data_IF_088738842983
#
_entry.id   IF_088738842983
#
_cell.length_a   1.000
_cell.length_b   1.000
_cell.length_c   1.000
_cell.angle_alpha   90.00
_cell.angle_beta   90.00
_cell.angle_gamma   90.00
#
_symmetry.space_group_name_H-M   'P 1'
#
loop_
_entity.id
_entity.type
_entity.pdbx_description
1 polymer ?
#
# COMPACT_ATOMS: atom_id res chain seq x y z
N UNK A 1 14.84 9.71 2.97
CA UNK A 1 15.66 10.19 1.60
C UNK A 1 14.46 10.55 0.58
N UNK A 2 15.10 11.59 -0.66
CA UNK A 2 14.48 11.97 -1.59
C UNK A 2 14.42 10.73 -3.04
N UNK A 3 13.38 10.82 -3.51
CA UNK A 3 13.37 10.29 -4.94
C UNK A 3 14.43 11.00 -5.49
N UNK A 4 15.35 10.43 -6.78
CA UNK A 4 16.20 11.11 -7.57
C UNK A 4 14.83 11.80 -8.75
N UNK A 5 15.59 13.05 -9.02
CA UNK A 5 14.39 13.90 -10.19
C UNK A 5 14.20 13.15 -11.56
N UNK A 6 15.21 12.66 -11.82
CA UNK A 6 15.35 11.27 -12.62
C UNK A 6 14.91 10.16 -12.66
N UNK A 7 14.87 9.51 -11.51
CA UNK A 7 14.27 8.38 -10.92
C UNK A 7 12.37 8.46 -11.43
N UNK A 8 12.14 10.06 -10.82
CA UNK A 8 10.92 10.20 -10.74
C UNK A 8 10.80 9.90 -12.11
N UNK A 9 11.11 10.85 -13.22
CA UNK A 9 11.02 10.87 -14.38
C UNK A 9 11.05 9.75 -15.36
N UNK A 10 11.81 8.81 -14.86
CA UNK A 10 11.67 7.51 -15.20
C UNK A 10 10.39 6.35 -15.13
N UNK A 11 10.25 6.67 -14.05
CA UNK A 11 8.61 5.98 -13.31
C UNK A 11 7.71 6.69 -14.35
N UNK A 12 7.91 8.03 -13.96
CA UNK A 12 6.43 8.31 -14.75
C UNK A 12 6.34 8.07 -16.43
N UNK A 13 7.68 8.39 -17.18
CA UNK A 13 7.78 8.06 -18.26
C UNK A 13 7.37 6.33 -18.71
N UNK A 14 7.15 5.38 -17.59
CA UNK A 14 6.82 4.11 -17.57
C UNK A 14 5.32 4.23 -17.41
N UNK A 15 4.93 4.85 -16.49
CA UNK A 15 3.37 4.75 -16.00
C UNK A 15 2.64 5.24 -17.20
N UNK A 16 3.16 6.14 -18.02
CA UNK A 16 2.45 6.95 -19.26
C UNK A 16 2.48 5.77 -20.28
N UNK A 17 3.63 5.19 -20.61
CA UNK A 17 4.15 4.03 -21.85
C UNK A 17 2.92 3.03 -21.11
N UNK A 18 2.79 2.61 -19.88
CA UNK A 18 2.15 1.27 -19.61
C UNK A 18 0.17 2.06 -19.44
N UNK A 19 0.18 2.90 -19.80
CA UNK A 19 -1.27 3.74 -19.40
C UNK A 19 -1.69 3.50 -20.98
N UNK A 20 -1.11 3.81 -21.82
CA UNK A 20 -1.15 3.57 -23.32
C UNK A 20 -1.49 2.17 -23.47
N UNK A 21 -0.28 1.69 -23.40
CA UNK A 21 -0.16 -0.27 -23.64
C UNK A 21 -1.63 -0.76 -23.23
N UNK A 22 -1.95 -0.42 -21.94
CA UNK A 22 -3.04 -1.32 -21.64
C UNK A 22 -4.40 -0.32 -21.59
N UNK A 23 -4.17 0.67 -22.16
CA UNK A 23 -5.62 1.19 -22.72
C UNK A 23 -6.20 2.18 -21.53
N UNK A 24 -5.82 2.27 -20.35
CA UNK A 24 -6.20 2.81 -18.95
C UNK A 24 -5.94 3.73 -18.54
N UNK A 25 -6.47 4.64 -17.63
CA UNK A 25 -6.35 5.96 -17.01
C UNK A 25 -5.67 5.72 -15.75
N UNK A 26 -4.31 6.09 -15.38
CA UNK A 26 -4.24 6.08 -14.00
C UNK A 26 -4.48 7.00 -13.14
N UNK A 27 -5.01 6.62 -11.89
CA UNK A 27 -5.98 7.29 -11.17
C UNK A 27 -4.94 8.17 -9.85
N UNK A 28 -4.12 7.56 -9.43
CA UNK A 28 -3.22 7.39 -8.55
C UNK A 28 -2.09 6.98 -8.92
N UNK A 29 -0.85 7.27 -8.49
CA UNK A 29 0.60 6.48 -8.45
C UNK A 29 1.17 7.02 -7.38
N UNK A 30 1.93 6.15 -6.24
CA UNK A 30 2.81 6.39 -5.52
C UNK A 30 4.00 5.09 -5.51
N UNK A 31 4.88 5.72 -4.74
CA UNK A 31 5.77 4.72 -4.09
C UNK A 31 5.25 3.94 -2.89
N UNK A 32 5.46 2.72 -2.69
CA UNK A 32 4.98 1.95 -1.96
C UNK A 32 6.32 1.11 -0.80
N UNK A 33 6.46 0.35 -0.07
CA UNK A 33 7.43 -0.85 0.33
C UNK A 33 8.24 0.11 1.45
N UNK A 34 9.47 -0.31 1.44
CA UNK A 34 10.38 -0.01 2.37
C UNK A 34 10.89 1.88 2.24
N UNK A 35 10.78 2.22 0.80
CA UNK A 35 10.95 3.85 0.61
C UNK A 35 9.71 4.83 1.30
N UNK A 36 8.55 4.13 1.18
CA UNK A 36 7.52 5.01 1.66
C UNK A 36 7.30 4.71 3.33
N UNK A 37 7.76 3.54 3.40
CA UNK A 37 7.54 3.21 5.07
C UNK A 37 9.22 4.24 5.87
N UNK A 38 10.18 4.91 5.51
CA UNK A 38 11.13 5.38 5.64
C UNK A 38 12.00 4.82 6.17
N UNK A 39 12.49 3.68 5.66
CA UNK A 39 14.06 2.61 5.96
C UNK A 39 14.24 2.34 4.76
N UNK A 40 14.47 2.84 3.84
CA UNK A 40 14.90 2.21 1.87
C UNK A 40 16.65 1.84 2.65
N UNK A 41 16.64 0.85 1.98
CA UNK A 41 18.44 1.20 1.34
C UNK A 41 18.83 1.47 0.21
N UNK A 42 19.78 1.44 -0.28
CA UNK A 42 20.56 2.66 -1.47
C UNK A 42 20.31 1.44 -2.66
N UNK A 43 19.62 0.31 -2.36
CA UNK A 43 19.87 -0.96 -3.59
C UNK A 43 18.38 -1.46 -3.27
N UNK A 44 17.34 -0.88 -2.49
CA UNK A 44 16.28 -1.10 -2.23
C UNK A 44 15.20 -1.13 -3.52
N UNK A 45 14.54 -1.87 -4.55
CA UNK A 45 13.34 -1.88 -5.23
C UNK A 45 12.54 -0.39 -5.05
N UNK A 46 12.36 -0.03 -6.25
CA UNK A 46 11.33 1.10 -6.49
C UNK A 46 9.74 0.26 -6.39
N UNK A 47 9.41 0.18 -5.18
CA UNK A 47 7.99 -0.29 -5.16
C UNK A 47 6.63 0.78 -5.94
N UNK A 48 6.75 1.05 -7.18
CA UNK A 48 5.03 1.44 -7.45
C UNK A 48 4.15 0.71 -8.19
N UNK A 49 3.04 1.43 -6.80
CA UNK A 49 2.13 0.97 -6.90
C UNK A 49 0.66 1.99 -7.56
N UNK A 50 -0.46 1.85 -8.01
CA UNK A 50 -1.24 2.62 -8.88
C UNK A 50 -2.68 2.01 -9.04
N UNK A 51 -3.59 3.05 -8.95
CA UNK A 51 -4.61 2.50 -9.10
C UNK A 51 -5.28 2.75 -10.65
N UNK A 52 -6.09 2.05 -11.28
CA UNK A 52 -6.44 2.65 -12.59
C UNK A 52 -8.22 2.22 -12.77
N UNK A 53 -8.33 2.81 -13.89
CA UNK A 53 -9.65 3.31 -14.50
C UNK A 53 -9.84 2.48 -16.25
N UNK A 54 -10.29 1.96 -16.54
CA UNK A 54 -10.46 1.26 -17.62
C UNK A 54 -11.49 2.00 -18.34
N UNK A 55 -11.55 1.51 -19.59
CA UNK A 55 -13.15 2.16 -20.46
C UNK A 55 -14.27 1.68 -19.74
N UNK A 56 -15.31 2.38 -20.16
CA UNK A 56 -17.10 1.83 -19.70
C UNK A 56 -16.91 0.63 -20.49
N UNK A 57 -16.69 0.33 -21.59
CA UNK A 57 -17.09 -0.74 -22.09
C UNK A 57 -16.26 -2.24 -21.88
N UNK A 58 -15.29 -1.83 -21.05
CA UNK A 58 -14.32 -3.01 -20.92
C UNK A 58 -15.25 -3.76 -19.39
N UNK A 59 -15.94 -2.19 -18.80
CA UNK A 59 -16.39 -3.19 -17.39
C UNK A 59 -18.27 -3.48 -18.29
N UNK A 60 -18.62 -3.56 -19.27
CA UNK A 60 -19.73 -4.00 -19.52
C UNK A 60 -19.58 -5.96 -20.65
N UNK A 61 -18.53 -6.31 -20.39
CA UNK A 61 -18.18 -7.53 -20.98
C UNK A 61 -18.72 -8.80 -20.26
N UNK A 62 -19.39 -9.42 -20.65
CA UNK A 62 -19.53 -10.84 -20.26
C UNK A 62 -18.44 -11.85 -19.57
N UNK A 63 -16.92 -11.40 -20.55
CA UNK A 63 -15.97 -11.98 -19.73
C UNK A 63 -15.57 -11.34 -18.77
N UNK A 64 -14.76 -11.87 -17.65
CA UNK A 64 -14.69 -10.88 -16.65
C UNK A 64 -12.73 -10.36 -17.14
N UNK A 65 -12.48 -9.30 -16.92
CA UNK A 65 -10.96 -8.98 -16.88
C UNK A 65 -10.28 -8.75 -15.81
N UNK A 66 -9.09 -9.26 -15.98
CA UNK A 66 -8.54 -9.53 -15.11
C UNK A 66 -8.16 -7.82 -14.07
N UNK A 67 -7.97 -7.77 -12.86
CA UNK A 67 -8.26 -6.34 -11.97
C UNK A 67 -7.21 -5.73 -11.43
N UNK A 68 -6.05 -6.71 -11.73
CA UNK A 68 -4.59 -6.27 -11.58
C UNK A 68 -3.61 -6.22 -12.90
N UNK A 69 -3.11 -5.32 -12.80
CA UNK A 69 -1.80 -5.49 -13.87
C UNK A 69 -0.53 -5.24 -12.84
N UNK A 70 0.52 -6.33 -13.21
CA UNK A 70 1.56 -6.09 -12.88
C UNK A 70 2.40 -6.63 -13.94
N UNK A 71 3.47 -5.70 -13.74
CA UNK A 71 4.43 -5.58 -14.96
C UNK A 71 6.04 -6.61 -14.66
N UNK A 72 6.54 -7.71 -15.07
CA UNK A 72 7.58 -7.81 -14.67
C UNK A 72 8.72 -7.15 -13.90
N UNK A 73 9.29 -7.52 -13.46
CA UNK A 73 10.57 -6.53 -12.87
C UNK A 73 11.50 -6.31 -13.67
N UNK A 74 11.90 -5.18 -14.21
CA UNK A 74 13.06 -4.97 -15.10
C UNK A 74 14.10 -3.84 -13.92
N UNK A 75 15.06 -4.06 -13.48
CA UNK A 75 15.95 -3.65 -12.64
C UNK A 75 15.59 -3.83 -11.60
N UNK A 76 15.43 -2.55 -10.63
CA UNK A 76 14.77 -2.13 -9.81
C UNK A 76 13.62 -1.79 -9.46
N UNK A 77 12.71 -1.83 -10.75
CA UNK A 77 11.78 -1.55 -10.66
C UNK A 77 10.48 -2.32 -10.74
N UNK A 78 9.38 -2.51 -9.61
CA UNK A 78 8.13 -3.37 -9.79
C UNK A 78 7.04 -2.63 -9.62
N UNK A 79 6.14 -3.14 -10.77
CA UNK A 79 4.69 -2.04 -11.05
C UNK A 79 4.06 -2.96 -10.18
N UNK A 80 2.91 -2.57 -9.92
CA UNK A 80 1.63 -3.21 -9.76
C UNK A 80 0.86 -2.59 -9.35
N UNK A 81 -0.91 -2.52 -10.12
CA UNK A 81 -1.57 -2.12 -10.18
C UNK A 81 -2.94 -2.66 -9.93
N UNK A 82 -3.68 -1.43 -9.35
CA UNK A 82 -5.33 -2.72 -9.19
C UNK A 82 -6.10 -1.40 -9.21
N UNK A 83 -6.95 -2.28 -10.83
CA UNK A 83 -8.57 -1.69 -11.03
C UNK A 83 -9.41 -0.92 -9.87
N UNK A 84 -10.00 -0.03 -10.03
CA UNK A 84 -10.45 0.83 -9.45
C UNK A 84 -11.88 0.11 -8.50
N UNK A 85 -13.04 -0.74 -9.69
CA UNK A 85 -13.49 -1.67 -8.94
C UNK A 85 -12.99 -2.28 -7.50
N UNK A 86 -11.97 -3.10 -7.87
CA UNK A 86 -10.54 -3.82 -6.68
C UNK A 86 -10.68 -2.79 -5.94
N UNK A 87 -9.64 -1.75 -5.75
CA UNK A 87 -9.64 -0.96 -5.30
C UNK A 87 -10.94 -1.00 -3.81
N UNK A 88 -11.82 0.02 -4.89
CA UNK A 88 -12.73 -0.01 -3.97
C UNK A 88 -13.85 -1.39 -2.89
N UNK A 89 -13.69 -2.66 -3.42
CA UNK A 89 -13.68 -3.86 -3.22
C UNK A 89 -12.92 -3.79 -2.00
N UNK A 90 -11.61 -3.44 -2.31
CA UNK A 90 -10.74 -3.80 -0.94
C UNK A 90 -10.47 -2.74 0.52
N UNK A 91 -11.22 -1.34 -0.29
CA UNK A 91 -11.38 0.16 0.86
C UNK A 91 -12.76 -0.72 1.42
N UNK A 92 -13.74 -1.23 0.96
CA UNK A 92 -14.74 -1.76 1.51
C UNK A 92 -14.67 -2.78 2.79
N UNK A 93 -13.98 -3.62 3.10
CA UNK A 93 -12.98 -4.34 3.68
C UNK A 93 -11.92 -3.63 4.66
N UNK A 94 -11.56 -2.55 4.59
CA UNK A 94 -10.73 -1.57 5.39
C UNK A 94 -9.12 -2.31 4.75
N UNK A 95 -9.47 -2.15 3.42
CA UNK A 95 -7.23 -2.98 3.53
C UNK A 95 -6.23 -1.95 3.74
N UNK A 96 -5.55 -2.00 4.31
CA UNK A 96 -4.39 -1.36 4.90
C UNK A 96 -3.52 -1.32 3.98
N UNK A 97 -2.97 -1.61 3.07
CA UNK A 97 -2.14 -1.32 1.78
C UNK A 97 -3.01 -0.48 1.00
N UNK A 98 -3.84 -0.15 0.61
CA UNK A 98 -4.53 0.73 0.03
C UNK A 98 -4.85 1.71 0.81
N UNK A 99 -5.11 2.33 1.67
CA UNK A 99 -5.49 3.06 3.08
C UNK A 99 -3.52 3.39 2.93
N UNK A 100 -2.42 2.98 2.83
CA UNK A 100 -1.48 3.42 3.09
C UNK A 100 -0.77 3.89 1.50
N UNK A 101 -1.20 3.40 0.22
CA UNK A 101 -0.95 4.05 -1.02
C UNK A 101 -1.57 5.26 -1.04
N UNK A 102 -2.73 5.82 -0.02
CA UNK A 102 -3.15 7.34 -0.31
C UNK A 102 -2.73 8.11 0.78
N UNK A 103 -1.52 7.51 1.86
CA UNK A 103 -0.55 8.43 1.96
C UNK A 103 0.99 8.44 1.98
N UNK A 104 1.25 8.09 0.92
CA UNK A 104 2.79 7.95 0.59
C UNK A 104 3.19 9.14 0.45
N UNK A 105 3.99 9.50 1.06
CA UNK A 105 4.88 10.87 0.94
C UNK A 105 5.61 10.62 -0.62
N UNK A 106 5.52 9.96 -1.66
CA UNK A 106 5.96 10.16 -2.93
C UNK A 106 4.89 9.73 -3.52
N UNK A 107 4.00 11.10 -4.85
CA UNK A 107 3.11 10.35 -5.50
C UNK A 107 4.07 10.40 -7.04
N UNK A 108 4.02 9.86 -8.04
CA UNK A 108 4.19 9.95 -9.25
C UNK A 108 3.09 10.57 -9.97
N UNK A 109 1.99 10.24 -9.92
CA UNK A 109 1.00 10.41 -10.73
C UNK A 109 -1.05 10.61 -9.97
N UNK A 110 -1.50 11.71 -10.50
CA UNK A 110 -2.37 12.12 -9.21
C UNK A 110 -3.46 12.48 -10.62
N UNK A 111 -4.72 12.22 -10.93
CA UNK A 111 -5.86 12.27 -11.21
C UNK A 111 -6.27 13.29 -10.59
N UNK A 112 -6.89 14.98 -11.01
CA UNK A 112 -7.08 16.14 -10.15
C UNK A 112 -8.84 15.33 -9.52
N UNK A 113 -9.42 14.70 -10.11
CA UNK A 113 -10.76 14.67 -9.34
C UNK A 113 -10.95 13.40 -8.58
N UNK A 114 -9.63 12.44 -8.38
CA UNK A 114 -9.45 11.28 -7.88
C UNK A 114 -9.16 11.39 -6.29
N UNK A 115 -8.35 11.66 -5.78
CA UNK A 115 -7.51 12.21 -4.21
C UNK A 115 -8.29 12.41 -3.23
N UNK A 116 -9.13 13.52 -3.08
CA UNK A 116 -9.87 14.02 -2.80
C UNK A 116 -11.18 13.41 -2.33
N UNK A 117 -12.15 12.72 -3.46
CA UNK A 117 -13.49 11.86 -3.41
C UNK A 117 -13.36 10.78 -2.63
N UNK A 118 -11.56 9.73 -3.41
CA UNK A 118 -11.43 8.51 -2.81
C UNK A 118 -10.75 9.08 -1.43
N UNK A 119 -10.03 9.81 -0.78
CA UNK A 119 -9.79 9.82 0.66
C UNK A 119 -11.15 9.84 1.54
N UNK A 120 -11.64 10.59 1.60
CA UNK A 120 -13.13 10.67 2.36
C UNK A 120 -14.20 9.06 1.69
N UNK A 121 -13.60 8.48 1.09
CA UNK A 121 -14.12 7.16 0.91
C UNK A 121 -13.16 6.61 2.56
N UNK A 122 -12.20 6.37 2.13
CA UNK A 122 -11.02 5.70 3.18
C UNK A 122 -11.61 6.24 4.87
N UNK A 123 -11.76 7.36 4.64
CA UNK A 123 -11.76 7.82 6.15
C UNK A 123 -13.72 7.18 6.34
N UNK A 124 -14.30 7.23 5.68
CA UNK A 124 -15.73 6.79 5.63
C UNK A 124 -15.78 5.16 5.27
N UNK A 125 -15.49 4.25 4.89
CA UNK A 125 -15.14 2.59 4.82
C UNK A 125 -13.98 2.78 6.41
N UNK A 126 -13.28 3.22 6.53
CA UNK A 126 -12.06 2.78 7.44
C UNK A 126 -12.87 2.20 9.13
N UNK A 127 -12.43 0.81 9.29
CA UNK A 127 -12.46 0.14 10.41
C UNK A 127 -11.47 -0.15 11.03
N UNK A 128 -11.08 -0.09 12.39
CA UNK A 128 -10.09 -0.45 13.30
C UNK A 128 -9.75 -2.12 13.39
N UNK A 129 -10.48 -2.69 13.56
CA UNK A 129 -11.14 -3.51 13.74
C UNK A 129 -10.60 -4.77 12.80
N UNK A 130 -11.35 -4.50 10.89
CA UNK A 130 -10.83 -4.78 10.49
C UNK A 130 -9.32 -4.57 9.89
N UNK A 131 -8.86 -3.38 9.88
CA UNK A 131 -7.50 -3.43 9.47
C UNK A 131 -6.59 -4.22 10.52
N UNK A 132 -6.54 -3.99 11.86
CA UNK A 132 -6.11 -4.73 12.97
C UNK A 132 -5.76 -6.30 12.38
N UNK A 133 -6.73 -6.77 12.16
CA UNK A 133 -6.82 -7.99 11.69
C UNK A 133 -6.18 -8.34 10.44
N UNK A 134 -6.05 -7.47 9.70
CA UNK A 134 -5.54 -7.54 8.50
C UNK A 134 -4.15 -7.74 8.77
N UNK A 135 -3.49 -6.25 9.65
CA UNK A 135 -2.23 -6.52 9.65
C UNK A 135 -1.53 -7.67 10.82
N UNK A 136 -2.39 -8.18 11.79
CA UNK A 136 -2.00 -9.54 12.48
C UNK A 136 -1.95 -10.45 11.54
N UNK A 137 -2.91 -10.36 10.45
CA UNK A 137 -3.08 -11.89 9.60
C UNK A 137 -1.26 -11.88 8.52
N UNK A 138 -1.38 -10.49 8.34
CA UNK A 138 0.22 -9.79 7.61
C UNK A 138 1.35 -10.94 8.79
N UNK A 139 1.21 -10.13 9.62
CA UNK A 139 2.20 -10.34 10.62
C UNK A 139 2.27 -12.05 11.14
N UNK A 140 1.36 -12.57 10.93
CA UNK A 140 1.27 -14.40 11.00
C UNK A 140 1.83 -15.37 10.13
N UNK A 141 1.26 -14.50 9.03
CA UNK A 141 2.38 -15.12 7.74
C UNK A 141 3.37 -14.93 7.39
N UNK A 142 4.06 -14.15 7.85
CA UNK A 142 5.58 -13.79 7.93
C UNK A 142 6.38 -14.27 8.87
N UNK A 143 5.91 -14.40 10.54
CA UNK A 143 6.27 -15.10 11.91
C UNK A 143 6.38 -16.54 11.29
N UNK A 144 5.14 -16.83 10.95
CA UNK A 144 5.72 -18.44 10.50
C UNK A 144 6.28 -19.07 9.13
N UNK A 145 6.59 -17.94 8.68
CA UNK A 145 7.72 -18.27 7.35
C UNK A 145 8.53 -17.84 7.98
N UNK A 146 9.04 -17.37 8.61
CA UNK A 146 10.67 -16.65 9.25
C UNK A 146 10.94 -17.04 10.25
N UNK A 147 10.28 -17.34 11.38
CA UNK A 147 10.53 -17.02 12.61
C UNK A 147 10.76 -18.80 13.09
N UNK A 148 11.40 -19.50 13.26
CA UNK A 148 12.05 -20.63 13.89
C UNK A 148 13.46 -21.13 13.12
N UNK A 149 13.58 -20.75 12.33
CA UNK A 149 15.20 -21.03 12.03
C UNK A 149 16.03 -20.81 12.10
N UNK A 150 17.27 -21.44 12.47
CA UNK A 150 18.87 -20.79 13.23
C UNK A 150 18.86 -19.61 12.49
N UNK A 151 18.62 -19.22 10.90
CA UNK A 151 19.26 -18.46 9.84
C UNK A 151 18.22 -17.31 9.78
N UNK A 152 18.14 -16.24 9.47
CA UNK A 152 17.08 -15.20 8.87
C UNK A 152 17.51 -14.31 7.95
N UNK A 153 17.11 -13.61 7.04
CA UNK A 153 17.52 -12.19 6.46
C UNK A 153 16.71 -11.40 7.04
N UNK A 154 17.55 -10.76 7.62
CA UNK A 154 17.12 -9.68 9.21
C UNK A 154 16.27 -8.36 8.14
N UNK A 155 16.39 -8.10 7.24
CA UNK A 155 15.37 -7.46 6.34
C UNK A 155 13.62 -7.78 6.67
N UNK A 156 13.67 -8.88 7.40
CA UNK A 156 12.49 -9.97 7.46
C UNK A 156 11.66 -9.55 8.76
N UNK A 157 12.44 -9.15 9.47
CA UNK A 157 12.29 -8.47 11.33
C UNK A 157 11.40 -7.51 10.92
N UNK A 158 11.70 -6.60 10.22
CA UNK A 158 10.83 -4.87 9.81
C UNK A 158 9.49 -5.60 9.00
N UNK A 159 9.02 -6.56 8.11
CA UNK A 159 7.97 -6.96 7.33
C UNK A 159 7.27 -7.67 8.54
N UNK A 160 7.47 -8.22 9.88
CA UNK A 160 6.84 -8.81 11.54
C UNK A 160 6.38 -7.84 11.89
N UNK A 161 7.31 -6.78 12.68
CA UNK A 161 7.23 -5.58 13.09
C UNK A 161 6.18 -4.58 12.88
N UNK A 162 6.18 -4.09 11.68
CA UNK A 162 5.78 -2.97 11.42
C UNK A 162 4.09 -3.47 11.34
N UNK A 163 3.30 -4.29 10.49
CA UNK A 163 2.36 -4.93 10.82
C UNK A 163 1.65 -4.86 12.02
N UNK A 164 2.59 -5.19 13.47
CA UNK A 164 2.50 -5.62 14.83
C UNK A 164 2.33 -4.90 15.21
N UNK A 165 3.27 -3.64 15.19
CA UNK A 165 3.27 -2.05 15.75
C UNK A 165 1.83 -1.02 14.90
N UNK A 166 1.49 -1.51 13.95
CA UNK A 166 0.49 -0.77 13.63
C UNK A 166 -0.84 -1.75 13.95
N UNK A 167 -1.01 -2.73 14.46
CA UNK A 167 -1.55 -3.53 14.77
C UNK A 167 -2.09 -2.79 16.31
N UNK A 168 -0.79 -2.92 17.45
CA UNK A 168 -1.03 -1.84 18.91
C UNK A 168 -1.18 -0.36 18.10
N UNK A 169 -0.52 0.90 17.33
CA UNK A 169 -1.59 1.90 17.07
C UNK A 169 -2.98 1.51 16.89
N UNK A 170 -3.64 0.90 16.35
CA UNK A 170 -4.82 0.46 16.20
C UNK A 170 -5.96 0.23 17.28
N UNK A 171 -5.04 -0.89 18.27
CA UNK A 171 -5.68 -1.20 19.32
C UNK A 171 -5.61 0.55 20.31
N UNK A 172 -4.42 1.01 20.30
CA UNK A 172 -4.32 2.20 20.92
C UNK A 172 -5.27 3.46 20.96
N UNK A 173 -5.34 4.12 19.55
CA UNK A 173 -5.42 4.94 18.81
C UNK A 173 -7.08 4.81 18.30
N UNK A 174 -7.08 3.61 17.38
CA UNK A 174 -8.42 3.60 16.89
C UNK A 174 -8.18 4.27 15.60
N UNK A 175 -7.18 4.78 15.28
CA UNK A 175 -7.47 6.33 14.09
C UNK A 175 -6.47 5.37 12.72
N UNK A 176 -6.69 5.81 11.41
CA UNK A 176 -5.10 5.74 10.72
C UNK A 176 -3.73 5.56 11.12
N UNK A 177 -3.38 4.32 10.50
CA UNK A 177 -2.18 3.41 10.96
C UNK A 177 -0.75 4.57 10.02
N UNK A 178 -0.07 5.13 10.27
CA UNK A 178 0.56 6.36 10.09
C UNK A 178 1.54 5.26 8.62
N UNK A 179 2.12 5.86 8.20
CA UNK A 179 3.04 5.46 6.81
C UNK A 179 4.18 5.31 6.89
N UNK A 180 4.91 6.18 7.79
CA UNK A 180 6.05 6.53 8.40
C UNK A 180 6.41 5.07 9.73
N UNK A 181 7.64 4.15 9.73
CA UNK A 181 7.55 3.23 10.41
C UNK A 181 8.31 3.91 11.42
N UNK A 182 9.05 5.19 11.19
CA UNK A 182 9.52 5.60 12.89
C UNK A 182 8.21 6.31 13.46
N UNK A 183 7.75 6.55 13.42
CA UNK A 183 6.21 7.34 13.62
C UNK A 183 5.74 5.95 14.64
N UNK A 184 5.26 4.73 14.14
CA UNK A 184 4.91 3.70 14.64
C UNK A 184 6.11 3.38 15.85
N UNK A 185 7.21 3.07 15.42
CA UNK A 185 8.11 2.51 16.82
C UNK A 185 8.26 3.81 17.63
N UNK A 186 8.56 4.60 17.72
CA UNK A 186 8.52 5.44 18.63
C UNK A 186 7.08 6.36 19.48
N UNK A 187 6.33 5.87 18.99
CA UNK A 187 4.99 6.06 19.96
C UNK A 187 4.27 4.84 20.25
N UNK A 188 5.04 3.31 19.59
CA UNK A 188 4.46 2.08 20.07
C UNK A 188 5.15 1.51 20.88
N UNK A 189 6.75 1.77 20.68
CA UNK A 189 7.73 0.82 21.49
C UNK A 189 8.63 1.87 22.25
N UNK A 190 8.64 1.66 23.41
CA UNK A 190 9.46 2.83 24.81
C UNK A 190 11.08 2.21 24.66
N UNK A 191 12.02 2.85 24.73
CA UNK A 191 13.22 2.28 25.04
C UNK A 191 13.34 1.61 25.58
N UNK A 192 14.70 0.81 25.17
CA UNK A 192 15.16 -1.04 26.03
C UNK A 192 15.59 -1.54 24.73
N UNK A 193 16.04 -2.89 25.14
CA UNK A 193 16.59 -3.42 24.77
C UNK A 193 16.38 -3.95 23.03
N UNK A 194 15.31 -4.40 22.88
CA UNK A 194 14.37 -4.42 21.86
C UNK A 194 14.51 -3.30 20.55
N UNK A 195 14.17 -2.20 21.52
CA UNK A 195 13.90 -0.78 20.83
C UNK A 195 16.09 -0.64 20.06
N UNK A 196 16.74 -0.90 20.45
CA UNK A 196 18.12 -0.50 20.09
C UNK A 196 18.45 -1.55 19.49
N UNK A 197 18.38 -2.79 19.29
CA UNK A 197 18.22 -3.73 18.13
C UNK A 197 17.87 -3.51 16.64
N UNK A 198 16.22 -2.94 17.22
CA UNK A 198 15.50 -2.26 15.75
C UNK A 198 16.11 -1.04 15.57
N UNK A 199 16.82 0.05 16.31
CA UNK A 199 17.71 1.34 15.60
C UNK A 199 18.68 0.81 15.13
N UNK A 200 19.74 -0.33 15.49
CA UNK A 200 20.99 -0.76 15.26
C UNK A 200 20.12 -1.28 13.33
N UNK A 201 19.66 -1.87 13.53
CA UNK A 201 19.13 -2.55 11.89
C UNK A 201 18.34 -1.52 11.26
N UNK A 202 18.15 -0.75 11.44
CA UNK A 202 17.80 0.68 10.95
C UNK A 202 18.66 1.02 10.41
N UNK A 203 19.83 1.57 11.19
CA UNK A 203 20.93 2.77 10.84
C UNK A 203 22.19 1.46 9.67
N UNK A 204 21.99 0.25 10.27
CA UNK A 204 23.14 -0.56 9.09
C UNK A 204 21.97 -1.00 7.59
N UNK A 205 20.91 -0.96 7.25
CA UNK A 205 19.93 -0.67 6.62
C UNK A 205 20.44 0.38 5.71
N UNK A 206 20.13 1.34 6.59
CA UNK A 206 20.66 3.00 5.81
C UNK A 206 22.28 3.48 5.45
N UNK A 207 22.42 2.85 5.96
CA UNK A 207 23.68 2.86 5.93
C UNK A 207 24.67 1.95 4.43
N UNK A 208 23.49 1.14 3.63
CA UNK A 208 23.80 0.33 2.66
C UNK A 208 24.27 -0.91 3.07
N UNK A 209 24.57 -1.30 4.23
CA UNK A 209 25.05 -2.81 4.58
C UNK A 209 23.50 -3.56 4.32
N UNK A 210 24.02 -4.28 3.32
CA UNK A 210 22.90 -5.89 3.14
C UNK A 210 22.58 -6.50 4.29
N UNK A 211 21.20 -6.15 4.80
CA UNK A 211 20.85 -7.29 5.90
C UNK A 211 20.61 -8.71 4.83
N UNK A 212 21.80 -9.32 4.90
CA UNK A 212 21.59 -10.35 4.18
C UNK A 212 21.53 -11.27 5.26
N UNK A 213 21.55 -13.22 5.03
CA UNK A 213 21.33 -13.76 5.57
C UNK A 213 22.11 -13.66 7.49
N UNK A 214 21.67 -13.81 8.63
CA UNK A 214 22.03 -14.08 9.77
C UNK A 214 21.96 -15.01 10.69
N UNK A 215 22.17 -15.12 11.99
CA UNK A 215 21.81 -16.02 13.28
C UNK A 215 20.50 -15.05 13.46
N UNK A 216 19.54 -15.79 13.84
CA UNK A 216 18.22 -14.88 14.29
C UNK A 216 18.93 -14.32 15.42
N UNK A 217 17.94 -13.13 16.17
CA UNK A 217 17.99 -12.36 16.61
C UNK A 217 17.08 -13.09 18.10
N UNK A 218 17.41 -13.47 19.32
CA UNK A 218 16.50 -14.14 19.78
C UNK A 218 15.55 -13.26 20.87
N UNK A 219 15.99 -11.82 21.08
CA UNK A 219 15.10 -11.00 21.61
C UNK A 219 14.31 -10.19 20.69
N UNK A 220 14.70 -10.15 19.49
CA UNK A 220 13.48 -9.72 18.57
C UNK A 220 12.65 -10.96 18.08
N UNK A 221 12.71 -12.08 18.02
CA UNK A 221 12.05 -13.17 17.96
C UNK A 221 11.06 -13.36 19.05
N UNK A 222 11.84 -13.28 19.79
CA UNK A 222 10.95 -13.86 21.74
C UNK A 222 9.79 -12.36 21.77
N UNK A 223 10.24 -10.89 21.32
CA UNK A 223 9.22 -9.71 21.23
C UNK A 223 8.19 -9.69 20.37
N UNK A 224 8.57 -10.69 18.96
CA UNK A 224 7.75 -10.80 18.29
C UNK A 224 6.34 -11.70 18.13
N UNK A 225 6.59 -13.31 18.93
CA UNK A 225 5.90 -13.96 19.88
C UNK A 225 5.06 -13.35 20.68
N UNK A 226 5.58 -12.33 21.57
CA UNK A 226 4.90 -12.41 22.77
C UNK A 226 3.91 -11.24 22.21
N UNK A 227 4.22 -10.48 21.29
CA UNK A 227 3.21 -9.16 20.88
C UNK A 227 2.36 -10.05 19.98
N UNK A 228 2.83 -10.75 19.26
CA UNK A 228 1.46 -11.25 18.75
C UNK A 228 0.52 -12.23 19.31
N UNK A 229 0.83 -13.02 20.22
CA UNK A 229 -0.21 -13.72 21.30
C UNK A 229 -0.76 -12.78 22.44
N UNK A 230 -0.10 -11.54 22.55
CA UNK A 230 -1.21 -10.53 23.35
C UNK A 230 -2.36 -10.25 22.75
N UNK A 231 -2.35 -10.21 21.48
CA UNK A 231 -3.65 -9.90 20.86
C UNK A 231 -4.92 -11.31 21.02
N UNK A 232 -4.36 -12.36 21.63
CA UNK A 232 -5.25 -13.36 21.93
C UNK A 232 -5.53 -14.29 20.53
N UNK A 233 -4.99 -14.31 19.75
CA UNK A 233 -5.41 -14.52 18.00
C UNK A 233 -6.71 -13.37 17.72
N UNK A 234 -6.67 -13.33 16.22
CA UNK A 234 -7.44 -12.67 15.14
C UNK A 234 -9.18 -13.36 15.47
N UNK A 235 -9.32 -13.36 16.92
CA UNK A 235 -11.09 -13.66 16.60
C UNK A 235 -11.63 -12.77 15.36
N UNK A 236 -12.45 -13.87 14.52
CA UNK A 236 -13.11 -13.44 13.49
C UNK A 236 -14.22 -12.99 13.59
N UNK A 237 -13.60 -11.19 13.06
CA UNK A 237 -14.92 -10.44 13.21
C UNK A 237 -16.43 -10.99 12.40
N UNK A 238 -17.13 -10.79 12.97
CA UNK A 238 -18.50 -10.67 11.99
C UNK A 238 -18.12 -9.87 11.05
N UNK A 239 -18.77 -10.22 9.50
CA UNK A 239 -18.78 -9.59 8.87
C UNK A 239 -18.78 -8.25 8.58
N UNK A 240 -18.45 -6.74 8.74
CA UNK A 240 -18.19 -5.55 8.53
C UNK A 240 -18.94 -4.90 7.24
N UNK A 241 -20.45 -5.33 7.12
CA UNK A 241 -21.33 -4.98 5.67
C UNK A 241 -21.26 -3.27 6.03
N UNK A 242 -20.44 -2.80 4.99
CA UNK A 242 -20.77 -1.41 4.67
C UNK A 242 -21.49 -1.10 3.27
N UNK A 243 -22.23 -0.21 3.04
CA UNK A 243 -22.94 -0.15 2.08
C UNK A 243 -22.32 -0.54 0.90
N UNK A 244 -22.80 -0.79 -0.25
CA UNK A 244 -21.84 -0.35 -1.46
C UNK A 244 -22.62 0.84 -2.03
N UNK A 245 -23.49 1.53 -1.87
CA UNK A 245 -23.97 2.41 -2.95
C UNK A 245 -22.95 3.77 -2.58
N UNK A 246 -22.04 3.99 -2.13
CA UNK A 246 -21.57 5.17 -2.04
C UNK A 246 -20.20 4.84 -2.80
N UNK A 247 -19.63 3.79 -2.87
CA UNK A 247 -18.67 3.25 -3.58
C UNK A 247 -18.65 3.25 -5.25
N UNK A 248 -20.39 2.27 -5.44
CA UNK A 248 -20.70 2.42 -6.67
C UNK A 248 -20.78 3.61 -7.41
N UNK A 249 -21.63 4.92 -6.58
CA UNK A 249 -21.69 6.20 -7.02
C UNK A 249 -20.52 6.99 -7.20
N UNK A 250 -19.24 6.63 -6.58
CA UNK A 250 -18.20 7.37 -6.68
C UNK A 250 -17.60 6.56 -8.29
N UNK A 251 -17.35 5.27 -8.20
CA UNK A 251 -17.01 4.87 -9.51
C UNK A 251 -17.77 5.10 -10.63
N UNK A 252 -19.02 5.26 -10.75
CA UNK A 252 -19.93 5.57 -11.68
C UNK A 252 -19.55 7.02 -12.23
N UNK A 253 -19.26 8.18 -11.04
CA UNK A 253 -19.46 9.55 -11.08
C UNK A 253 -17.79 10.16 -12.33
N UNK A 254 -16.91 9.14 -11.29
CA UNK A 254 -15.31 8.89 -12.44
C UNK A 254 -15.66 8.16 -13.30
N UNK A 255 -15.97 7.64 -13.88
CA UNK A 255 -16.28 7.14 -15.10
C UNK A 255 -16.68 7.78 -16.04
N UNK A 256 -17.93 8.35 -15.64
CA UNK A 256 -18.61 9.43 -16.45
C UNK A 256 -17.73 10.69 -16.94
N UNK A 257 -17.44 11.51 -15.90
CA UNK A 257 -16.09 12.47 -15.97
C UNK A 257 -14.96 11.88 -16.81
N UNK A 258 -14.31 11.17 -16.91
CA UNK A 258 -13.79 10.38 -17.81
C UNK A 258 -14.11 10.53 -19.25
N UNK A 259 -14.97 9.66 -19.52
CA UNK A 259 -15.48 9.11 -20.92
C UNK A 259 -15.82 11.26 -21.17
N UNK A 260 -16.60 12.15 -20.70
CA UNK A 260 -17.13 13.10 -21.25
C UNK A 260 -15.55 14.06 -21.57
N UNK A 261 -14.72 13.90 -20.97
CA UNK A 261 -13.90 14.39 -21.18
C UNK A 261 -12.93 13.85 -22.36
N UNK A 262 -13.02 12.82 -22.77
CA UNK A 262 -12.59 12.13 -24.09
C UNK A 262 -13.35 12.25 -25.28
N UNK A 263 -14.78 12.62 -25.49
CA UNK A 263 -15.44 12.82 -26.43
C UNK A 263 -14.73 14.27 -26.94
N UNK A 264 -14.44 14.64 -28.37
CA UNK A 264 -14.16 15.59 -29.16
C UNK A 264 -15.57 16.75 -28.99
N UNK A 265 -14.75 18.32 -28.99
CA UNK A 265 -15.72 18.85 -28.72
C UNK A 265 -16.57 18.76 -30.20
N UNK A 266 -17.68 18.70 -30.25
CA UNK A 266 -18.76 19.05 -31.56
C UNK A 266 -18.36 20.26 -31.46
N UNK A 267 -17.88 20.90 -32.58
CA UNK A 267 -17.90 22.25 -32.80
C UNK A 267 -19.21 22.62 -34.09
N UNK A 268 -19.92 23.19 -33.45
CA UNK A 268 -21.21 23.52 -33.76
C UNK A 268 -20.63 24.40 -34.89
N UNK A 269 -20.49 23.93 -36.14
CA UNK A 269 -20.67 24.38 -37.61
C UNK A 269 -22.15 25.25 -37.91
N UNK A 270 -22.35 26.07 -37.64
CA UNK A 270 -23.80 26.87 -37.94
C UNK A 270 -23.57 27.11 -39.20
N UNK A 271 -24.32 26.44 -40.40
CA UNK A 271 -24.08 26.88 -41.61
C UNK A 271 -24.34 28.28 -41.71
N UNK A 272 -23.54 28.51 -42.44
CA UNK A 272 -23.19 30.53 -42.88
C UNK A 272 -24.74 30.76 -43.79
#
# INVERSE_FOLDING_TARGET
MSISPTQTRLICSELEALAARERITILWACESGSRAWGFESTDSDFDVRFIYLRRGEDYLRVSPMRDVIEVPISGDLDFSGWDLTKALRLLRKSNPPLIEWMQSPFVYSQHPEFRMGFWNLCERYFCPRSCMHHYLSMADRNRRSYLGADTIKLKRYFYMLRPLLAAQWLKNHGTIVPMEFRVLLDEMLPRGEVRELIDDLLERKRAGFELGEAPAIPALSDFINQEFESFGGAEKTAEYTKPWEPLDTYFQSLLCSLEDNTKPLEINRQPL
#
